data_IF_775420963626
#
_entry.id   IF_775420963626
#
_cell.length_a   1.000
_cell.length_b   1.000
_cell.length_c   1.000
_cell.angle_alpha   90.00
_cell.angle_beta   90.00
_cell.angle_gamma   90.00
#
_symmetry.space_group_name_H-M   'P 1'
#
loop_
_entity.id
_entity.type
_entity.pdbx_description
1 polymer ?
#
# COMPACT_ATOMS: atom_id res chain seq x y z
N UNK A 1 -1.94 -7.12 14.30
CA UNK A 1 -2.63 -6.02 13.07
C UNK A 1 -1.95 -6.61 11.85
N UNK A 2 -2.04 -6.24 10.54
CA UNK A 2 -1.45 -6.27 9.63
C UNK A 2 -1.55 -5.48 8.34
N UNK A 3 -0.65 -5.44 7.56
CA UNK A 3 -0.77 -4.24 6.55
C UNK A 3 -0.62 -5.27 5.18
N UNK A 4 -1.74 -4.74 4.64
CA UNK A 4 -2.18 -5.54 3.01
C UNK A 4 -1.81 -4.43 1.78
N UNK A 5 -0.85 -5.19 0.62
CA UNK A 5 -0.55 -4.34 0.20
C UNK A 5 -1.25 -4.32 -1.21
N UNK A 6 -2.15 -3.99 -1.90
CA UNK A 6 -2.70 -4.54 -3.39
C UNK A 6 -2.11 -3.77 -4.53
N UNK A 7 -2.24 -4.33 -5.43
CA UNK A 7 -1.37 -3.44 -6.71
C UNK A 7 -2.27 -4.01 -8.09
N UNK A 8 -2.81 -3.08 -8.66
CA UNK A 8 -4.08 -2.65 -9.91
C UNK A 8 -2.96 -2.19 -10.56
N UNK A 9 -2.83 -2.88 -11.94
CA UNK A 9 -2.76 -2.30 -12.92
C UNK A 9 -4.05 -2.17 -14.28
N UNK A 10 -4.18 -0.94 -14.97
CA UNK A 10 -5.33 -0.65 -15.68
C UNK A 10 -6.27 -1.15 -14.90
N UNK A 11 -6.55 -0.82 -13.82
CA UNK A 11 -7.85 -1.10 -12.85
C UNK A 11 -7.82 -2.72 -12.44
N UNK A 12 -7.04 -3.29 -13.36
CA UNK A 12 -7.14 -4.92 -12.32
C UNK A 12 -6.24 -5.13 -11.32
N UNK A 13 -6.58 -6.38 -10.72
CA UNK A 13 -5.81 -6.85 -9.99
C UNK A 13 -5.21 -7.68 -10.47
N UNK A 14 -3.27 -7.08 -9.73
CA UNK A 14 -2.24 -8.07 -10.43
C UNK A 14 -1.84 -8.88 -9.49
N UNK A 15 -1.86 -8.21 -8.24
CA UNK A 15 -1.47 -8.72 -6.81
C UNK A 15 -1.59 -8.16 -5.38
N UNK A 16 -1.74 -9.27 -4.38
CA UNK A 16 -1.82 -9.05 -3.20
C UNK A 16 -0.87 -9.82 -2.15
N UNK A 17 -0.72 -8.69 -1.62
CA UNK A 17 0.54 -9.36 -0.56
C UNK A 17 0.56 -8.50 0.82
N UNK A 18 0.51 -9.62 2.15
CA UNK A 18 0.39 -9.06 3.25
C UNK A 18 1.43 -9.40 4.31
N UNK A 19 1.66 -8.67 5.53
CA UNK A 19 2.68 -8.39 6.09
C UNK A 19 2.53 -9.64 7.31
N UNK A 20 3.59 -10.40 8.16
CA UNK A 20 2.81 -11.29 9.08
C UNK A 20 2.00 -10.55 9.95
N UNK A 21 1.27 -10.96 10.78
CA UNK A 21 0.41 -10.08 11.85
C UNK A 21 1.28 -9.83 12.71
N UNK A 22 1.27 -9.12 13.32
CA UNK A 22 1.68 -8.30 15.14
C UNK A 22 0.85 -7.68 15.43
N UNK A 23 1.42 -7.87 17.07
CA UNK A 23 0.06 -7.22 18.06
C UNK A 23 0.13 -5.42 17.82
N UNK A 24 -1.31 -5.07 18.01
CA UNK A 24 -1.82 -4.26 17.98
C UNK A 24 -1.25 -3.15 19.44
N UNK A 25 -0.41 -1.87 18.82
CA UNK A 25 0.43 -0.97 19.02
C UNK A 25 -0.16 0.24 18.72
N UNK A 26 0.23 1.32 19.45
CA UNK A 26 0.64 2.75 18.84
C UNK A 26 0.86 3.05 18.20
N UNK A 27 2.22 2.16 17.75
CA UNK A 27 3.36 2.26 16.86
C UNK A 27 3.84 0.71 16.46
N UNK A 28 3.91 0.61 14.87
CA UNK A 28 3.89 -0.51 14.97
C UNK A 28 5.10 -0.97 13.99
N UNK A 29 5.90 -1.93 13.98
CA UNK A 29 6.97 -2.36 13.03
C UNK A 29 6.75 -3.44 12.13
N UNK A 30 6.64 -3.12 10.85
CA UNK A 30 6.09 -3.92 9.59
C UNK A 30 7.80 -4.76 8.73
N UNK A 31 8.65 -3.89 8.92
CA UNK A 31 9.98 -4.11 7.95
C UNK A 31 9.72 -5.18 6.69
N UNK A 32 8.97 -5.02 6.43
CA UNK A 32 8.76 -5.92 4.85
C UNK A 32 8.85 -5.00 3.84
N UNK A 33 9.43 -5.27 2.65
CA UNK A 33 9.46 -4.89 1.12
C UNK A 33 8.84 -6.09 0.40
N UNK A 34 8.33 -5.29 -0.35
CA UNK A 34 7.43 -5.74 -1.52
C UNK A 34 7.81 -5.55 -2.78
N UNK A 35 8.35 -6.61 -3.92
CA UNK A 35 9.14 -6.43 -5.00
C UNK A 35 7.74 -6.67 -6.16
N UNK A 36 7.52 -5.63 -7.32
CA UNK A 36 6.60 -6.26 -8.00
C UNK A 36 7.48 -5.25 -8.95
N UNK A 37 7.40 -6.31 -10.58
CA UNK A 37 7.36 -5.69 -11.67
C UNK A 37 6.41 -5.10 -12.44
N UNK A 38 6.80 -4.15 -12.61
CA UNK A 38 5.90 -3.43 -13.72
C UNK A 38 6.63 -2.76 -15.17
N UNK A 39 6.04 -3.07 -16.22
CA UNK A 39 6.62 -2.74 -17.21
C UNK A 39 6.44 -1.27 -17.54
N UNK A 40 7.59 -0.65 -17.83
CA UNK A 40 7.33 0.72 -18.09
C UNK A 40 6.07 1.79 -18.50
N UNK A 41 5.73 1.11 -19.85
CA UNK A 41 4.58 1.55 -20.10
C UNK A 41 2.88 1.62 -19.69
N UNK A 42 3.42 1.07 -18.37
CA UNK A 42 2.28 0.54 -17.58
C UNK A 42 2.30 1.08 -16.51
N UNK A 43 3.46 2.08 -15.89
CA UNK A 43 3.55 3.20 -14.60
C UNK A 43 2.16 4.26 -14.44
N UNK A 44 1.54 4.63 -15.58
CA UNK A 44 0.32 5.56 -15.79
C UNK A 44 -0.50 5.02 -15.13
N UNK A 45 -0.75 3.76 -15.00
CA UNK A 45 -1.47 3.33 -14.87
C UNK A 45 -1.65 2.11 -13.75
N UNK A 46 -0.63 2.36 -12.92
CA UNK A 46 -0.38 1.58 -11.78
C UNK A 46 -1.45 2.66 -10.61
N UNK A 47 -2.13 1.76 -9.47
CA UNK A 47 -2.35 2.11 -8.08
C UNK A 47 -2.06 0.98 -7.22
N UNK A 48 -1.45 1.47 -5.88
CA UNK A 48 -1.36 0.91 -5.14
C UNK A 48 -2.06 0.90 -3.75
N UNK A 49 -2.80 0.32 -3.62
CA UNK A 49 -4.36 0.47 -2.04
C UNK A 49 -3.36 -0.59 -0.82
N UNK A 50 -3.16 0.48 0.20
CA UNK A 50 -2.22 -0.31 1.15
C UNK A 50 -3.25 -0.59 2.12
N UNK A 51 -3.95 -1.24 2.91
CA UNK A 51 -4.74 -1.52 3.89
C UNK A 51 -4.41 -1.57 5.45
N UNK A 52 -4.35 -1.21 6.38
CA UNK A 52 -4.01 -1.61 7.60
C UNK A 52 -5.64 -2.48 8.20
N UNK A 53 -5.19 -3.90 8.30
CA UNK A 53 -6.06 -5.00 8.94
C UNK A 53 -5.39 -5.20 10.14
N UNK A 54 -7.20 -5.46 11.52
CA UNK A 54 -6.64 -5.77 12.66
C UNK A 54 -7.45 -7.68 13.03
N UNK A 55 -7.13 -8.38 12.61
CA UNK A 55 -7.92 -10.02 12.43
C UNK A 55 -8.12 -10.02 13.69
N UNK A 56 -9.54 -10.49 13.14
CA UNK A 56 -10.28 -10.95 14.37
C UNK A 56 -9.96 -12.36 15.02
N UNK A 57 -10.53 -12.36 16.47
CA UNK A 57 -10.55 -13.60 17.16
C UNK A 57 -11.14 -14.46 16.73
N UNK A 58 -10.86 -15.69 16.45
CA UNK A 58 -10.87 -17.23 16.15
C UNK A 58 -11.31 -17.16 14.83
N UNK A 59 -12.79 -17.26 14.43
CA UNK A 59 -13.47 -17.39 13.39
C UNK A 59 -14.06 -15.94 12.99
N UNK A 60 -14.08 -14.76 13.59
CA UNK A 60 -14.14 -13.17 13.45
C UNK A 60 -13.65 -12.71 12.26
N UNK A 61 -14.24 -12.12 11.48
CA UNK A 61 -13.95 -11.39 10.38
C UNK A 61 -13.17 -9.98 11.10
N UNK A 62 -12.16 -9.81 9.91
CA UNK A 62 -11.09 -8.82 9.78
C UNK A 62 -11.73 -7.64 10.00
N UNK A 63 -11.28 -6.75 10.24
CA UNK A 63 -11.50 -5.49 11.09
C UNK A 63 -10.53 -4.73 9.71
N UNK A 64 -11.24 -3.88 9.28
CA UNK A 64 -10.40 -2.64 8.75
C UNK A 64 -10.20 -1.68 9.14
N UNK A 65 -8.85 -1.42 9.66
CA UNK A 65 -8.32 0.12 10.73
C UNK A 65 -8.40 1.29 9.80
N UNK A 66 -8.08 1.24 8.65
CA UNK A 66 -8.03 2.49 7.38
C UNK A 66 -6.94 1.74 6.15
N UNK A 67 -6.98 2.86 5.17
CA UNK A 67 -6.61 2.44 4.31
C UNK A 67 -5.90 3.85 3.14
N UNK A 68 -4.79 3.72 2.67
CA UNK A 68 -4.49 4.76 1.50
C UNK A 68 -3.86 4.29 0.44
N UNK A 69 -3.91 5.45 -0.39
CA UNK A 69 -3.23 4.74 -2.02
C UNK A 69 -1.93 6.06 -2.19
N UNK A 70 -1.37 4.54 -3.02
CA UNK A 70 -0.23 5.74 -4.11
C UNK A 70 -0.31 5.19 -5.42
N UNK A 71 0.04 5.90 -6.34
CA UNK A 71 0.03 5.36 -7.64
C UNK A 71 -0.40 6.92 -8.90
N UNK A 72 -0.43 6.12 -10.03
CA UNK A 72 -1.15 6.99 -11.15
C UNK A 72 -2.04 8.05 -11.46
N UNK A 73 -3.26 7.37 -10.51
CA UNK A 73 -4.99 7.42 -10.27
C UNK A 73 -4.58 8.13 -8.84
N UNK A 74 -4.44 7.92 -8.35
CA UNK A 74 -4.59 8.31 -6.76
C UNK A 74 -5.20 9.57 -6.48
N UNK A 75 -6.67 9.46 -5.92
CA UNK A 75 -7.40 11.15 -5.54
C UNK A 75 -6.91 11.98 -4.66
N UNK A 76 -5.94 11.21 -3.69
CA UNK A 76 -4.96 12.00 -3.04
C UNK A 76 -3.87 12.80 -3.81
N UNK A 77 -3.68 13.73 -3.03
CA UNK A 77 -2.54 14.84 -3.86
C UNK A 77 -1.06 13.81 -3.11
N UNK A 78 -1.47 13.60 -1.74
CA UNK A 78 -0.29 13.23 -0.91
C UNK A 78 0.43 11.55 -1.67
N UNK A 79 -0.87 10.94 -2.19
CA UNK A 79 -0.42 9.65 -2.85
C UNK A 79 0.20 9.74 -4.09
N UNK A 80 -0.29 10.95 -4.90
CA UNK A 80 -0.08 11.44 -6.13
C UNK A 80 1.58 12.10 -6.10
N UNK A 81 1.68 12.41 -5.52
CA UNK A 81 2.86 13.34 -5.52
C UNK A 81 4.01 12.01 -4.51
N UNK A 82 3.46 11.53 -3.65
CA UNK A 82 4.85 9.67 -3.64
C UNK A 82 5.02 9.40 -4.90
N UNK A 83 4.01 8.85 -5.61
CA UNK A 83 4.15 8.47 -7.06
C UNK A 83 5.08 9.05 -7.78
N UNK A 84 5.05 10.36 -8.34
CA UNK A 84 5.71 11.21 -9.10
C UNK A 84 7.18 11.49 -8.26
N UNK A 85 7.37 11.27 -7.35
CA UNK A 85 8.76 11.56 -6.47
C UNK A 85 9.29 10.25 -6.93
N UNK A 86 9.13 8.95 -6.74
CA UNK A 86 9.06 7.66 -7.03
C UNK A 86 10.07 7.86 -8.68
N UNK A 87 9.05 7.78 -9.12
CA UNK A 87 9.41 7.71 -10.90
C UNK A 87 10.38 8.87 -11.00
N UNK A 88 10.24 10.18 -10.79
CA UNK A 88 11.63 11.00 -10.66
C UNK A 88 12.73 10.71 -9.95
N UNK A 89 12.64 9.74 -9.14
CA UNK A 89 14.29 9.50 -8.55
C UNK A 89 14.42 7.80 -8.27
N UNK A 90 15.01 7.58 -9.87
CA UNK A 90 14.50 6.12 -10.05
C UNK A 90 16.08 5.56 -9.11
N UNK A 91 16.20 4.26 -8.72
CA UNK A 91 16.91 3.39 -7.99
C UNK A 91 17.02 4.54 -6.25
N UNK A 92 16.58 5.27 -5.83
CA UNK A 92 16.59 5.88 -4.61
C UNK A 92 15.07 5.33 -3.69
N UNK A 93 14.94 5.16 -2.87
CA UNK A 93 13.85 5.07 -2.04
C UNK A 93 12.99 6.60 -1.32
N UNK A 94 12.37 6.66 -1.74
CA UNK A 94 11.23 7.46 -1.06
C UNK A 94 10.58 6.97 0.08
N UNK A 95 10.80 7.85 1.02
CA UNK A 95 9.75 7.53 2.08
C UNK A 95 9.34 8.83 2.69
N UNK A 96 7.53 8.44 2.77
CA UNK A 96 6.75 9.52 3.07
C UNK A 96 5.73 8.81 4.25
N UNK A 97 5.26 9.63 4.86
CA UNK A 97 3.84 9.17 5.96
C UNK A 97 2.85 9.55 4.82
N UNK A 98 1.48 8.38 5.08
CA UNK A 98 0.73 8.53 4.66
C UNK A 98 -0.52 8.44 5.97
N UNK A 99 -1.35 9.37 5.83
CA UNK A 99 -3.03 9.29 6.97
C UNK A 99 -3.44 8.58 6.30
N UNK A 100 -4.39 7.78 6.68
CA UNK A 100 -5.54 6.44 6.91
C UNK A 100 -6.32 7.26 6.80
N UNK A 101 -7.44 7.15 5.82
CA UNK A 101 -8.73 7.18 5.75
C UNK A 101 -9.65 5.77 5.42
N UNK A 102 -10.93 6.05 6.09
CA UNK A 102 -11.60 4.81 6.30
C UNK A 102 -12.38 4.39 4.96
#
# INVERSE_FOLDING_TARGET
VYAKVTLYVRRKLVRTKKTPTVLKKPEVEFNRSFDIHVPHHALGEVDLLVTLCEKGPGLAPRKILGRTQVGANCLCDQGLQHWQDMLLSPKSTCAQWHMLCD
#
